data_IF_548262692846
#
_entry.id   IF_548262692846
#
_cell.length_a   1.000
_cell.length_b   1.000
_cell.length_c   1.000
_cell.angle_alpha   90.00
_cell.angle_beta   90.00
_cell.angle_gamma   90.00
#
_symmetry.space_group_name_H-M   'P 1'
#
loop_
_entity.id
_entity.type
_entity.pdbx_description
1 polymer ?
#
# COMPACT_ATOMS: atom_id res chain seq x y z
N UNK A 1 -29.43 40.52 -10.38
CA UNK A 1 -27.88 39.25 -10.90
C UNK A 1 -27.35 39.83 -10.25
N UNK A 2 -27.10 39.03 -8.61
CA UNK A 2 -25.86 39.31 -8.25
C UNK A 2 -26.34 37.76 -6.99
N UNK A 3 -25.78 36.93 -7.34
CA UNK A 3 -25.49 35.82 -6.62
C UNK A 3 -24.63 34.27 -7.52
N UNK A 4 -24.11 34.23 -8.51
CA UNK A 4 -23.82 33.38 -8.71
C UNK A 4 -21.87 33.56 -8.69
N UNK A 5 -21.40 34.40 -8.85
CA UNK A 5 -20.03 34.58 -8.53
C UNK A 5 -19.37 34.92 -7.03
N UNK A 6 -20.03 34.79 -6.16
CA UNK A 6 -20.45 34.61 -4.32
C UNK A 6 -19.88 32.96 -4.02
N UNK A 7 -20.92 32.31 -4.61
CA UNK A 7 -20.44 30.59 -4.81
C UNK A 7 -19.33 29.69 -5.36
N UNK A 8 -19.37 30.34 -6.19
CA UNK A 8 -17.75 30.25 -6.80
C UNK A 8 -16.54 30.67 -6.37
N UNK A 9 -16.49 32.09 -5.69
CA UNK A 9 -15.35 32.20 -4.78
C UNK A 9 -15.32 31.73 -3.49
N UNK A 10 -16.21 31.23 -2.57
CA UNK A 10 -16.88 30.72 -1.57
C UNK A 10 -16.32 29.13 -1.66
N UNK A 11 -16.46 28.55 -3.20
CA UNK A 11 -16.04 27.12 -2.92
C UNK A 11 -14.95 26.72 -2.99
N UNK A 12 -14.03 27.67 -3.88
CA UNK A 12 -12.63 28.28 -4.30
C UNK A 12 -11.94 27.90 -3.20
N UNK A 13 -11.89 29.08 -2.57
CA UNK A 13 -11.54 29.66 -0.81
C UNK A 13 -11.79 28.43 0.01
N UNK A 14 -12.89 27.52 0.51
CA UNK A 14 -12.87 25.95 1.08
C UNK A 14 -11.89 25.24 0.40
N UNK A 15 -11.83 25.30 -0.79
CA UNK A 15 -10.94 24.31 -0.95
C UNK A 15 -9.52 24.83 -1.13
N UNK A 16 -9.14 25.86 -1.49
CA UNK A 16 -7.79 26.38 -0.75
C UNK A 16 -7.17 26.02 0.31
N UNK A 17 -8.21 26.40 1.47
CA UNK A 17 -8.02 26.07 3.00
C UNK A 17 -8.18 25.00 3.48
N UNK A 18 -8.89 23.87 2.97
CA UNK A 18 -8.54 22.31 3.25
C UNK A 18 -7.74 22.09 2.36
N UNK A 19 -7.09 22.34 1.05
CA UNK A 19 -5.88 21.80 0.54
C UNK A 19 -4.44 22.37 1.50
N UNK A 20 -4.38 23.92 1.57
CA UNK A 20 -3.41 23.90 2.62
C UNK A 20 -3.32 23.73 4.41
N UNK A 21 -4.48 23.39 4.72
CA UNK A 21 -4.77 22.78 6.06
C UNK A 21 -3.91 21.38 5.98
N UNK A 22 -4.30 20.43 4.71
CA UNK A 22 -3.88 18.81 4.78
C UNK A 22 -2.46 18.99 5.24
N UNK A 23 -1.81 20.01 3.89
CA UNK A 23 -0.57 20.20 3.72
C UNK A 23 0.47 20.30 4.75
N UNK A 24 -0.34 21.16 5.64
CA UNK A 24 0.58 22.27 6.80
C UNK A 24 0.88 20.72 8.26
N UNK A 25 -0.83 20.20 8.08
CA UNK A 25 -0.40 19.15 8.82
C UNK A 25 0.09 18.00 9.09
N UNK A 26 0.50 17.96 7.57
CA UNK A 26 1.26 17.05 7.33
C UNK A 26 3.10 17.22 7.88
N UNK A 27 3.38 18.41 7.45
CA UNK A 27 4.41 19.03 7.80
C UNK A 27 5.13 19.09 9.02
N UNK A 28 3.86 19.21 10.41
CA UNK A 28 4.66 19.28 11.54
C UNK A 28 4.99 18.07 12.30
N UNK A 29 4.75 17.28 11.76
CA UNK A 29 5.12 15.84 12.25
C UNK A 29 6.62 15.46 11.42
N UNK A 30 7.14 15.87 10.99
CA UNK A 30 8.55 15.68 10.64
C UNK A 30 10.13 15.44 11.14
N UNK A 31 10.02 14.37 11.94
CA UNK A 31 11.51 14.37 13.11
C UNK A 31 11.90 12.98 12.10
N UNK A 32 11.40 12.87 10.65
CA UNK A 32 12.54 11.23 10.15
C UNK A 32 13.62 11.95 9.03
N UNK A 33 14.33 12.02 9.45
CA UNK A 33 15.84 12.40 8.60
C UNK A 33 16.22 11.13 8.07
N UNK A 34 15.67 10.91 6.73
CA UNK A 34 16.29 10.39 5.48
C UNK A 34 17.75 10.62 5.25
N UNK A 35 18.94 10.05 5.24
CA UNK A 35 19.82 10.70 5.03
C UNK A 35 19.98 11.13 3.98
N UNK A 36 21.05 11.01 2.88
CA UNK A 36 21.15 11.50 2.08
C UNK A 36 20.64 10.10 0.40
N UNK A 37 19.75 9.12 1.37
CA UNK A 37 19.32 8.14 -0.01
C UNK A 37 18.11 8.03 0.30
N UNK A 38 17.22 8.63 -0.85
CA UNK A 38 16.06 8.99 -0.61
C UNK A 38 15.19 7.60 -0.43
N UNK A 39 15.81 6.53 -0.65
CA UNK A 39 15.39 5.07 -0.56
C UNK A 39 15.67 4.55 1.18
N UNK A 40 16.81 4.99 2.17
CA UNK A 40 17.13 3.87 2.65
C UNK A 40 16.24 3.83 4.05
N UNK A 41 15.03 4.02 3.53
CA UNK A 41 14.10 3.00 4.59
C UNK A 41 13.23 1.88 3.94
N UNK A 42 13.90 1.63 2.86
CA UNK A 42 13.07 0.61 1.91
C UNK A 42 14.29 -0.66 2.14
N UNK A 43 13.64 -1.90 2.36
CA UNK A 43 14.48 -3.04 2.30
C UNK A 43 14.21 -3.32 0.91
N UNK A 44 15.19 -3.18 -0.35
CA UNK A 44 15.45 -3.73 -1.21
C UNK A 44 15.44 -5.05 -2.39
N UNK A 45 14.02 -6.16 -2.25
CA UNK A 45 14.87 -7.06 -2.60
C UNK A 45 14.50 -7.80 -3.77
N UNK A 46 14.36 -6.35 -4.68
CA UNK A 46 14.55 -6.87 -6.33
C UNK A 46 14.08 -5.69 -6.49
N UNK A 47 14.78 -5.05 -8.09
CA UNK A 47 14.60 -3.95 -8.40
C UNK A 47 13.80 -4.02 -10.15
N UNK A 48 13.73 -5.25 -10.42
CA UNK A 48 13.36 -5.47 -11.77
C UNK A 48 12.64 -5.96 -12.22
N UNK A 49 12.10 -6.70 -11.22
CA UNK A 49 10.77 -7.92 -11.68
C UNK A 49 9.46 -7.02 -11.74
N UNK A 50 8.86 -7.25 -13.64
CA UNK A 50 8.46 -6.84 -13.94
C UNK A 50 6.92 -7.44 -13.47
N UNK A 51 5.50 -7.06 -14.04
CA UNK A 51 4.21 -7.50 -13.65
C UNK A 51 4.34 -9.03 -14.65
N UNK A 52 4.91 -10.00 -14.04
CA UNK A 52 5.49 -11.92 -14.32
C UNK A 52 4.06 -12.59 -13.03
N UNK A 53 4.07 -11.93 -11.94
CA UNK A 53 3.05 -12.84 -10.85
C UNK A 53 1.88 -12.72 -11.02
N UNK A 54 0.85 -13.04 -11.33
CA UNK A 54 -0.65 -12.52 -10.72
C UNK A 54 -1.00 -12.03 -9.20
N UNK A 55 -0.77 -10.76 -8.72
CA UNK A 55 -0.66 -9.93 -7.52
C UNK A 55 -1.66 -11.03 -6.89
N UNK A 56 -2.92 -10.51 -7.41
CA UNK A 56 -4.21 -12.02 -7.14
C UNK A 56 -3.94 -13.13 -6.55
N UNK A 57 -3.05 -13.75 -7.35
CA UNK A 57 -2.92 -15.29 -6.36
C UNK A 57 -1.93 -15.64 -5.64
N UNK A 58 -0.75 -13.98 -5.87
CA UNK A 58 -0.02 -14.25 -4.61
C UNK A 58 -0.57 -13.71 -3.64
N UNK A 59 -1.52 -13.28 -3.59
CA UNK A 59 -2.47 -12.35 -1.75
C UNK A 59 -3.42 -13.75 -1.59
N UNK A 60 -3.94 -14.17 -2.42
CA UNK A 60 -4.73 -15.52 -2.09
C UNK A 60 -3.64 -16.55 -1.58
N UNK A 61 -2.14 -17.04 -1.77
CA UNK A 61 -1.88 -17.76 -1.26
C UNK A 61 -1.55 -16.91 0.03
N UNK A 62 -1.47 -15.66 0.43
CA UNK A 62 -0.45 -15.39 1.70
C UNK A 62 -1.84 -15.36 2.25
N UNK A 63 -3.08 -15.38 2.28
CA UNK A 63 -4.49 -15.60 3.18
C UNK A 63 -4.17 -17.07 3.03
N UNK A 64 -4.69 -18.07 2.03
CA UNK A 64 -4.50 -19.64 2.58
C UNK A 64 -3.19 -20.00 3.33
N UNK A 65 -1.98 -19.24 3.02
CA UNK A 65 -0.88 -19.94 4.11
C UNK A 65 -1.06 -19.73 5.46
N UNK A 66 -1.78 -18.29 5.76
CA UNK A 66 -2.36 -17.96 6.84
C UNK A 66 -3.76 -18.40 7.60
N UNK A 67 -4.28 -19.40 7.08
CA UNK A 67 -5.80 -19.61 6.94
C UNK A 67 -6.46 -18.21 7.02
N UNK A 68 -6.73 -17.68 5.93
CA UNK A 68 -7.54 -16.18 6.07
C UNK A 68 -7.37 -15.50 6.81
N UNK A 69 -6.11 -15.43 7.40
CA UNK A 69 -6.02 -14.44 9.02
C UNK A 69 -5.93 -13.09 8.11
N UNK A 70 -5.21 -12.64 7.32
CA UNK A 70 -5.28 -11.51 6.62
C UNK A 70 -6.24 -10.83 6.79
N UNK A 71 -7.13 -11.73 5.42
CA UNK A 71 -8.61 -10.78 5.09
C UNK A 71 -8.41 -9.67 3.94
N UNK A 72 -7.56 -9.56 3.56
CA UNK A 72 -6.69 -8.83 2.19
C UNK A 72 -7.29 -8.29 1.59
N UNK A 73 -8.54 -7.10 1.65
CA UNK A 73 -9.19 -7.04 0.85
C UNK A 73 -8.75 -5.35 -0.50
N UNK A 74 -9.20 -5.73 -1.47
CA UNK A 74 -10.05 -4.55 -2.53
C UNK A 74 -8.32 -4.10 -3.88
N UNK A 75 -9.30 -5.00 -4.68
CA UNK A 75 -8.25 -5.07 -6.29
C UNK A 75 -9.20 -3.97 -7.13
N UNK A 76 -7.56 -3.16 -7.89
CA UNK A 76 -8.15 -2.51 -9.39
C UNK A 76 -8.26 -3.50 -10.55
N UNK A 77 -9.92 -3.17 -10.71
CA UNK A 77 -10.22 -3.68 -12.26
C UNK A 77 -10.03 -4.89 -13.17
N UNK A 78 -9.21 -5.93 -12.79
CA UNK A 78 -9.86 -7.13 -13.64
C UNK A 78 -10.96 -8.52 -13.28
N UNK A 79 -10.57 -8.75 -11.44
CA UNK A 79 -11.49 -9.62 -11.24
C UNK A 79 -11.33 -9.63 -9.95
N UNK A 80 -12.48 -9.27 -8.84
CA UNK A 80 -12.61 -9.45 -7.65
C UNK A 80 -11.38 -10.71 -6.95
N UNK A 81 -11.00 -10.80 -5.99
CA UNK A 81 -10.26 -12.11 -5.66
C UNK A 81 -10.97 -12.71 -4.57
N UNK A 82 -11.90 -11.82 -3.82
CA UNK A 82 -13.01 -12.48 -3.03
C UNK A 82 -14.08 -11.49 -3.38
N UNK A 83 -15.58 -11.96 -3.98
CA UNK A 83 -16.49 -11.40 -4.55
C UNK A 83 -16.88 -10.28 -3.67
N UNK A 84 -16.39 -8.93 -4.79
CA UNK A 84 -16.98 -7.78 -4.26
C UNK A 84 -16.76 -6.75 -5.58
N UNK A 85 -17.01 -5.30 -5.39
CA UNK A 85 -16.83 -4.15 -6.72
C UNK A 85 -15.49 -3.58 -6.27
N UNK A 86 -15.02 -3.43 -7.56
CA UNK A 86 -13.33 -2.74 -7.32
C UNK A 86 -12.74 -1.63 -6.91
N UNK A 87 -12.23 -1.38 -6.57
CA UNK A 87 -11.79 -0.47 -5.12
C UNK A 87 -11.72 0.63 -6.49
N UNK A 88 -11.46 0.70 -7.61
CA UNK A 88 -12.20 2.05 -8.18
C UNK A 88 -13.44 2.56 -8.78
N UNK A 89 -14.38 1.96 -8.42
CA UNK A 89 -16.00 1.78 -8.24
C UNK A 89 -16.56 2.17 -7.07
N UNK A 90 -15.47 1.63 -6.04
CA UNK A 90 -15.91 2.36 -4.37
C UNK A 90 -15.70 2.94 -4.00
N UNK A 91 -16.25 4.40 -3.89
CA UNK A 91 -16.19 5.19 -3.11
C UNK A 91 -15.99 5.20 -1.81
N UNK A 92 -17.30 4.63 -0.94
CA UNK A 92 -17.05 4.72 0.71
C UNK A 92 -15.55 3.80 0.32
N UNK A 93 -15.65 2.64 0.28
CA UNK A 93 -14.26 1.59 0.57
C UNK A 93 -12.80 2.88 0.65
N UNK A 94 -12.59 3.47 -0.87
CA UNK A 94 -11.85 4.62 -1.03
C UNK A 94 -11.89 5.79 -0.15
N UNK A 95 -12.48 6.45 0.21
CA UNK A 95 -12.34 7.44 1.24
C UNK A 95 -11.69 6.51 2.50
N UNK A 96 -12.78 5.68 3.08
CA UNK A 96 -12.24 4.83 4.09
C UNK A 96 -10.70 4.50 4.38
N UNK A 97 -10.18 3.83 3.01
CA UNK A 97 -8.85 3.50 3.07
C UNK A 97 -8.18 4.76 3.05
N UNK A 98 -8.21 5.99 2.50
CA UNK A 98 -7.43 7.03 2.61
C UNK A 98 -7.19 7.45 3.50
N UNK A 99 -8.34 7.59 4.94
CA UNK A 99 -7.95 8.15 6.27
C UNK A 99 -6.79 7.63 6.89
N UNK A 100 -6.75 6.14 6.21
CA UNK A 100 -5.38 5.08 7.21
C UNK A 100 -3.87 5.70 6.29
N UNK A 101 -4.12 5.34 4.79
CA UNK A 101 -2.96 5.22 3.97
C UNK A 101 -3.22 5.99 3.02
N UNK A 102 -2.12 6.46 2.16
CA UNK A 102 -1.33 7.13 1.16
C UNK A 102 -2.11 6.19 -0.22
N UNK A 103 -2.71 6.98 -0.82
CA UNK A 103 -3.44 6.12 -2.21
C UNK A 103 -2.91 6.21 -3.42
N UNK A 104 -2.75 5.52 -4.31
CA UNK A 104 -2.42 5.99 -5.91
C UNK A 104 -2.94 6.40 -6.57
N UNK A 105 -3.23 6.99 -7.41
CA UNK A 105 -4.29 7.60 -8.07
C UNK A 105 -4.48 6.50 -9.11
N UNK A 106 -5.53 6.22 -8.22
CA UNK A 106 -6.17 4.53 -9.24
C UNK A 106 -6.94 5.04 -10.69
N UNK A 107 -6.93 6.21 -11.20
CA UNK A 107 -6.82 6.61 -12.91
C UNK A 107 -5.95 6.81 -12.86
N UNK A 108 -4.38 6.50 -12.81
CA UNK A 108 -3.53 6.74 -13.55
C UNK A 108 -3.21 5.13 -14.01
N UNK A 109 -3.07 5.45 -15.45
CA UNK A 109 -2.80 3.74 -15.92
C UNK A 109 -1.43 2.90 -15.14
N UNK A 110 -0.36 4.03 -14.30
CA UNK A 110 0.89 3.31 -13.43
C UNK A 110 0.50 2.35 -12.56
N UNK A 111 -0.59 2.68 -11.79
CA UNK A 111 -1.01 1.90 -10.47
C UNK A 111 -1.89 1.11 -10.77
N UNK A 112 -1.77 -0.39 -11.02
CA UNK A 112 -3.17 -1.02 -11.38
C UNK A 112 -3.47 -1.96 -9.97
N UNK A 113 -3.09 -1.83 -8.73
CA UNK A 113 -4.04 -1.78 -7.55
C UNK A 113 -3.33 -1.72 -5.99
N UNK A 114 -4.44 -1.77 -5.20
CA UNK A 114 -3.47 -1.58 -3.76
C UNK A 114 -4.55 -2.96 -2.84
N UNK A 115 -3.90 -3.40 -2.15
CA UNK A 115 -4.22 -4.39 -1.22
C UNK A 115 -3.98 -4.71 0.31
N UNK A 116 -4.78 -4.82 1.17
CA UNK A 116 -4.56 -3.93 2.53
C UNK A 116 -5.71 -4.63 3.04
N UNK A 117 -5.51 -5.39 4.90
CA UNK A 117 -6.07 -5.46 6.10
C UNK A 117 -6.52 -4.08 6.61
N UNK A 118 -6.10 -2.97 6.31
CA UNK A 118 -6.32 -2.25 7.17
C UNK A 118 -7.37 -1.55 7.74
N UNK A 119 -8.74 -1.79 7.08
CA UNK A 119 -10.08 -1.79 7.17
C UNK A 119 -10.50 -2.41 7.99
N UNK A 120 -9.61 -3.81 8.68
CA UNK A 120 -10.22 -5.10 9.31
C UNK A 120 -9.77 -4.74 10.96
N UNK A 121 -10.14 -4.29 11.13
CA UNK A 121 -9.38 -4.23 13.09
C UNK A 121 -9.29 -5.34 13.64
N UNK A 122 -9.83 -6.55 13.09
CA UNK A 122 -9.44 -8.16 13.59
C UNK A 122 -8.32 -8.33 13.37
N UNK A 123 -8.29 -8.32 12.11
CA UNK A 123 -6.96 -8.45 10.92
C UNK A 123 -5.83 -7.77 11.59
N UNK A 124 -5.79 -6.54 11.99
CA UNK A 124 -4.93 -5.68 12.19
C UNK A 124 -4.40 -6.06 13.37
N UNK A 125 -5.58 -6.04 14.24
CA UNK A 125 -4.67 -6.84 16.00
C UNK A 125 -4.37 -8.08 15.86
N UNK A 126 -4.32 -8.99 14.94
CA UNK A 126 -3.52 -10.37 14.83
C UNK A 126 -2.37 -10.53 14.34
N UNK A 127 -1.94 -9.60 13.39
CA UNK A 127 -1.19 -9.69 12.06
C UNK A 127 -0.51 -8.84 11.61
N UNK A 128 -0.87 -7.09 12.27
CA UNK A 128 -0.42 -6.30 12.28
C UNK A 128 -1.14 -5.50 10.53
N UNK A 129 -0.56 -4.36 10.70
CA UNK A 129 -1.32 -3.10 9.26
C UNK A 129 -0.16 -3.81 7.96
N UNK A 130 -1.09 -4.91 6.77
CA UNK A 130 -0.30 -5.01 5.97
C UNK A 130 -0.94 -4.05 4.52
N UNK A 131 0.16 -3.27 3.55
CA UNK A 131 -0.68 -2.15 2.70
C UNK A 131 0.11 -2.38 1.54
N UNK A 132 -0.44 -2.96 0.47
CA UNK A 132 0.58 -3.47 -0.78
C UNK A 132 0.00 -2.45 -1.52
N UNK A 133 0.98 -2.02 -2.46
CA UNK A 133 0.53 -1.57 -3.52
C UNK A 133 1.42 -1.99 -5.44
N UNK A 134 0.60 -2.13 -6.15
CA UNK A 134 1.76 -2.78 -7.47
C UNK A 134 1.69 -1.73 -8.45
N UNK A 135 2.18 -1.98 -9.25
CA UNK A 135 2.47 -0.92 -10.77
C UNK A 135 2.99 -1.52 -11.76
N UNK A 136 2.23 -1.45 -13.19
CA UNK A 136 2.66 -1.35 -14.26
C UNK A 136 4.34 -2.12 -14.13
N UNK A 137 5.44 -1.33 -13.74
CA UNK A 137 6.75 -1.14 -14.12
C UNK A 137 7.62 -1.31 -13.02
N UNK A 138 8.93 -1.32 -12.73
CA UNK A 138 9.56 -1.58 -11.60
C UNK A 138 9.75 -0.03 -11.44
N UNK A 139 10.00 0.56 -12.79
CA UNK A 139 10.45 2.17 -12.30
C UNK A 139 9.49 3.13 -11.82
N UNK A 140 8.16 2.66 -12.20
CA UNK A 140 6.78 3.47 -11.46
C UNK A 140 6.39 3.24 -9.58
N UNK A 141 7.14 1.98 -9.34
CA UNK A 141 7.29 1.25 -7.88
C UNK A 141 8.25 2.01 -7.44
N UNK A 142 9.35 2.68 -7.81
CA UNK A 142 10.36 3.29 -7.41
C UNK A 142 10.02 4.56 -6.93
N UNK A 143 9.77 5.53 -8.51
CA UNK A 143 8.69 7.00 -8.08
C UNK A 143 8.29 6.88 -7.28
N UNK A 144 6.83 5.61 -6.76
CA UNK A 144 6.08 6.33 -6.08
C UNK A 144 6.73 6.19 -4.66
N UNK A 145 7.68 5.10 -4.19
CA UNK A 145 8.59 5.25 -3.35
C UNK A 145 8.73 6.83 -2.67
N UNK A 146 9.72 6.99 -3.29
CA UNK A 146 10.37 8.20 -3.72
C UNK A 146 9.55 9.41 -3.19
N UNK A 147 8.12 9.61 -4.24
CA UNK A 147 7.03 10.28 -4.06
C UNK A 147 6.22 10.51 -3.02
N UNK A 148 6.45 9.64 -2.12
CA UNK A 148 5.86 8.86 -1.30
C UNK A 148 6.22 8.45 -0.04
N UNK A 149 7.23 8.94 0.59
CA UNK A 149 8.46 8.33 1.78
C UNK A 149 7.48 8.24 3.14
N UNK A 150 6.12 8.61 2.98
CA UNK A 150 5.40 8.60 4.42
C UNK A 150 3.90 7.84 3.68
N UNK A 151 3.24 7.03 4.41
CA UNK A 151 1.98 6.04 4.13
C UNK A 151 1.30 6.26 4.86
N UNK A 152 1.18 6.04 5.95
CA UNK A 152 0.00 6.09 7.15
C UNK A 152 -0.27 7.11 7.99
N UNK A 153 -1.19 7.81 7.89
CA UNK A 153 -1.82 8.59 8.92
C UNK A 153 -1.61 8.92 10.23
N UNK A 154 -1.06 7.35 10.77
CA UNK A 154 -1.12 7.82 12.28
C UNK A 154 0.14 7.53 12.33
N UNK A 155 0.46 8.53 13.15
CA UNK A 155 2.27 8.80 13.62
C UNK A 155 2.61 7.48 14.12
N UNK A 156 2.25 6.33 14.81
CA UNK A 156 2.82 5.63 15.41
C UNK A 156 2.83 4.22 14.61
N UNK A 157 2.00 4.36 13.77
CA UNK A 157 1.88 3.22 12.20
C UNK A 157 3.27 3.66 11.77
N UNK A 158 3.27 5.06 11.20
CA UNK A 158 3.88 5.00 10.37
C UNK A 158 5.77 4.99 10.61
N UNK A 159 6.16 5.64 12.23
CA UNK A 159 7.43 5.07 13.23
C UNK A 159 7.58 3.61 12.81
N UNK A 160 6.91 2.96 12.99
CA UNK A 160 7.03 1.41 13.58
C UNK A 160 6.61 0.64 12.17
N UNK A 161 6.52 1.14 10.87
CA UNK A 161 6.31 0.35 9.62
C UNK A 161 8.47 -0.20 8.74
N UNK A 162 7.85 -0.85 8.18
CA UNK A 162 8.85 -1.90 7.51
C UNK A 162 8.36 -1.74 5.98
N UNK A 163 8.87 -1.19 5.22
CA UNK A 163 8.66 -1.37 3.71
C UNK A 163 9.73 -2.21 2.99
N UNK A 164 8.94 -2.62 2.06
CA UNK A 164 9.75 -3.07 0.94
C UNK A 164 9.70 -3.35 -0.36
N UNK A 165 10.68 -3.30 -1.08
CA UNK A 165 10.11 -3.36 -2.86
C UNK A 165 11.31 -4.33 -3.42
N UNK A 166 9.98 -5.12 -4.11
CA UNK A 166 9.87 -6.13 -5.10
C UNK A 166 9.41 -5.85 -6.58
N UNK A 167 10.11 -4.89 -7.10
CA UNK A 167 9.94 -4.80 -9.03
C UNK A 167 9.00 -4.03 -8.72
N UNK A 168 7.29 -4.77 -9.45
CA UNK A 168 6.46 -3.97 -9.56
C UNK A 168 5.78 -3.47 -8.24
N UNK A 169 6.11 -4.02 -6.78
CA UNK A 169 5.40 -4.26 -5.71
C UNK A 169 6.33 -3.17 -4.55
N UNK A 170 5.54 -2.42 -3.82
CA UNK A 170 5.35 -1.91 -2.82
C UNK A 170 5.04 -2.11 -1.98
N UNK A 171 5.36 -2.93 -0.54
CA UNK A 171 4.81 -3.38 0.70
C UNK A 171 5.16 -2.75 1.87
N UNK A 172 4.12 -2.32 2.29
CA UNK A 172 4.27 -1.51 3.46
C UNK A 172 3.48 -2.61 4.96
N UNK A 173 4.19 -2.57 6.13
CA UNK A 173 3.91 -3.46 7.11
C UNK A 173 4.02 -3.01 8.41
N UNK A 174 3.08 -3.38 9.29
CA UNK A 174 3.05 -2.29 10.85
C UNK A 174 3.12 -3.66 11.27
N UNK A 175 3.97 -3.83 12.29
CA UNK A 175 3.85 -5.17 13.40
C UNK A 175 2.87 -5.13 13.90
N UNK A 176 2.28 -5.86 14.99
CA UNK A 176 1.40 -6.48 16.09
C UNK A 176 1.61 -6.72 17.45
N UNK A 177 2.33 -5.64 17.91
CA UNK A 177 3.39 -5.76 19.02
C UNK A 177 3.85 -7.17 18.80
N UNK A 178 3.50 -7.74 20.20
CA UNK A 178 4.42 -9.01 20.06
C UNK A 178 3.81 -10.56 19.06
N UNK A 179 3.14 -9.95 18.29
CA UNK A 179 3.04 -10.82 17.18
C UNK A 179 3.69 -10.18 15.95
N UNK A 180 4.67 -10.12 15.90
CA UNK A 180 5.54 -9.42 14.93
C UNK A 180 5.70 -10.33 13.83
N UNK A 181 5.22 -10.35 12.48
CA UNK A 181 4.93 -11.22 11.20
C UNK A 181 6.31 -10.57 10.28
N UNK A 182 7.34 -9.60 11.04
CA UNK A 182 7.98 -8.98 9.54
C UNK A 182 9.14 -10.15 9.03
N UNK A 183 9.33 -11.05 9.66
CA UNK A 183 10.41 -12.44 8.84
C UNK A 183 9.40 -13.03 7.79
N UNK A 184 8.09 -13.41 8.00
CA UNK A 184 7.05 -13.88 7.13
C UNK A 184 6.39 -13.12 5.91
N UNK A 185 6.76 -11.81 6.67
CA UNK A 185 6.06 -11.03 5.32
C UNK A 185 7.27 -10.23 4.60
N UNK A 186 8.63 -10.32 5.22
CA UNK A 186 9.32 -10.54 3.69
C UNK A 186 10.34 -11.36 3.12
N UNK A 187 9.97 -13.07 3.89
CA UNK A 187 9.75 -14.25 3.14
C UNK A 187 8.60 -14.33 2.10
N UNK A 188 7.56 -14.05 2.77
CA UNK A 188 6.59 -13.44 1.31
C UNK A 188 7.36 -13.07 0.25
N UNK A 189 7.27 -11.51 1.07
CA UNK A 189 8.06 -10.71 -0.62
C UNK A 189 9.26 -11.17 -1.37
N UNK A 190 9.70 -12.28 -0.60
CA UNK A 190 10.93 -12.68 -1.17
C UNK A 190 10.56 -13.83 -2.40
N UNK A 191 9.66 -14.64 -2.15
CA UNK A 191 9.20 -15.50 -2.66
C UNK A 191 8.35 -15.14 -4.03
N UNK A 192 7.78 -13.58 -3.36
CA UNK A 192 6.56 -13.12 -4.76
C UNK A 192 7.84 -12.40 -5.44
N UNK A 193 8.87 -12.27 -5.56
CA UNK A 193 9.71 -11.47 -6.62
C UNK A 193 10.22 -12.91 -7.64
N UNK A 194 10.31 -13.95 -6.24
CA UNK A 194 11.09 -15.19 -6.97
C UNK A 194 10.16 -15.82 -8.11
N UNK A 195 9.24 -15.93 -7.28
CA UNK A 195 8.02 -17.61 -7.98
C UNK A 195 6.75 -16.81 -8.47
N UNK A 196 6.95 -16.23 -10.40
CA UNK A 196 6.06 -15.98 -10.80
C UNK A 196 5.05 -17.47 -11.62
N UNK A 197 4.52 -18.04 -10.39
CA UNK A 197 3.58 -18.95 -11.25
C UNK A 197 2.67 -19.77 -10.46
N UNK A 198 1.77 -20.33 -10.88
CA UNK A 198 0.86 -20.87 -9.81
C UNK A 198 1.05 -22.78 -9.91
N UNK A 199 1.05 -23.20 -8.28
CA UNK A 199 0.77 -24.21 -8.18
C UNK A 199 1.86 -25.28 -7.64
N UNK A 200 3.07 -24.94 -7.38
CA UNK A 200 3.83 -25.43 -6.71
C UNK A 200 4.55 -24.54 -5.76
N UNK A 201 4.96 -24.94 -4.34
CA UNK A 201 5.84 -24.28 -3.80
C UNK A 201 7.06 -24.51 -3.89
N UNK A 202 7.79 -22.80 -4.33
CA UNK A 202 8.98 -22.73 -4.70
C UNK A 202 9.91 -23.21 -3.71
N UNK A 203 10.59 -24.47 -3.30
CA UNK A 203 11.83 -24.57 -2.51
C UNK A 203 12.61 -23.61 -2.86
N UNK A 204 12.56 -23.07 -1.36
CA UNK A 204 13.75 -21.45 -1.47
C UNK A 204 15.12 -22.61 -1.36
N UNK A 205 16.09 -22.27 -3.12
CA UNK A 205 17.41 -22.89 -2.54
C UNK A 205 17.99 -22.37 -1.36
N UNK A 206 18.45 -22.66 -0.53
CA UNK A 206 19.43 -22.43 0.82
C UNK A 206 18.61 -21.90 1.48
N UNK A 207 17.98 -22.45 2.37
CA UNK A 207 18.25 -22.58 3.99
C UNK A 207 18.48 -23.62 4.70
N UNK A 208 19.97 -24.14 4.40
CA UNK A 208 20.56 -25.11 5.79
C UNK A 208 21.72 -23.97 6.51
#
# INVERSE_FOLDING_TARGET
MKNENTRAAVTLLIGIVIGVVVTFAYQRVSEISFGNDPLGYVDIVDRNRPIGADPAALLQRLDADTGGRWNVALHQDRHPIYGGTPLRSDATARHALARVVGLPDLASPDAQGVATNALDADSVRRNGILYVVWFQQPPMTQRWLVDNPRIFTAKDAEKARITYWAGTLAVYYVPAGEHDRSAQVRRWVQEAAQCPGTSAPCELIGAR
#
